data_IF_376267401069
#
_entry.id   IF_376267401069
#
_cell.length_a   1.000
_cell.length_b   1.000
_cell.length_c   1.000
_cell.angle_alpha   90.00
_cell.angle_beta   90.00
_cell.angle_gamma   90.00
#
_symmetry.space_group_name_H-M   'P 1'
#
loop_
_entity.id
_entity.type
_entity.pdbx_description
1 polymer ?
#
# COMPACT_ATOMS: atom_id res chain seq x y z
N UNK A 1 28.21 17.90 -2.66
CA UNK A 1 27.22 17.55 -3.43
C UNK A 1 25.80 17.03 -2.92
N UNK A 2 24.74 17.66 -2.75
CA UNK A 2 23.68 16.94 -1.74
C UNK A 2 23.32 15.52 -2.61
N UNK A 3 23.51 14.79 -1.72
CA UNK A 3 22.45 13.10 -2.27
C UNK A 3 21.40 13.16 -2.65
N UNK A 4 20.91 13.86 -3.92
CA UNK A 4 19.09 13.66 -3.59
C UNK A 4 19.03 12.14 -3.64
N UNK A 5 18.56 11.63 -2.26
CA UNK A 5 18.08 10.39 -2.16
C UNK A 5 16.01 10.55 -2.56
N UNK A 6 16.14 9.58 -3.97
CA UNK A 6 14.66 9.90 -4.36
C UNK A 6 14.18 8.73 -3.43
N UNK A 7 13.26 9.30 -2.39
CA UNK A 7 12.05 8.46 -1.76
C UNK A 7 11.63 7.10 -2.25
N UNK A 8 11.88 6.38 -1.87
CA UNK A 8 10.70 5.50 -2.77
C UNK A 8 9.65 5.33 -2.63
N UNK A 9 8.66 5.35 -3.41
CA UNK A 9 6.84 5.20 -2.65
C UNK A 9 6.89 4.03 -2.31
N UNK A 10 6.66 4.16 -0.92
CA UNK A 10 6.32 2.26 -0.91
C UNK A 10 4.49 1.91 -0.89
N UNK A 11 4.08 0.89 -1.60
CA UNK A 11 3.11 0.81 -1.47
C UNK A 11 2.37 -0.76 -0.62
N UNK A 12 1.02 -0.80 -0.02
CA UNK A 12 0.79 -1.74 0.34
C UNK A 12 -0.34 -2.62 -0.52
N UNK A 13 -0.77 -3.21 -0.09
CA UNK A 13 -1.25 -4.32 -0.92
C UNK A 13 -2.65 -3.88 -1.32
N UNK A 14 -3.14 -2.80 -1.14
CA UNK A 14 -4.53 -2.31 -1.51
C UNK A 14 -4.11 -1.40 -3.08
N UNK A 15 -2.53 -1.71 -3.77
CA UNK A 15 -2.41 -0.88 -4.83
C UNK A 15 -2.74 -1.87 -6.60
N UNK A 16 -3.42 -2.99 -6.27
CA UNK A 16 -3.88 -3.94 -6.50
C UNK A 16 -5.29 -4.02 -6.83
N UNK A 17 -6.10 -3.26 -5.88
CA UNK A 17 -7.45 -3.30 -5.94
C UNK A 17 -8.24 -2.20 -6.94
N UNK A 18 -9.02 -2.49 -7.48
CA UNK A 18 -9.98 -1.83 -8.41
C UNK A 18 -10.66 -0.82 -7.89
N UNK A 19 -11.04 -0.24 -6.88
CA UNK A 19 -11.71 0.34 -6.53
C UNK A 19 -10.77 2.05 -6.05
N UNK A 20 -10.91 3.08 -6.77
CA UNK A 20 -10.35 4.66 -6.55
C UNK A 20 -10.27 4.51 -5.37
N UNK A 21 -10.91 4.60 -4.21
CA UNK A 21 -10.83 4.83 -3.25
C UNK A 21 -10.07 3.74 -2.06
N UNK A 22 -9.52 2.75 -2.40
CA UNK A 22 -8.87 1.79 -1.68
C UNK A 22 -7.03 2.21 -2.83
N UNK A 23 -7.15 2.24 -3.63
CA UNK A 23 -5.84 2.82 -4.48
C UNK A 23 -5.18 4.24 -3.76
N UNK A 24 -6.21 5.21 -3.48
CA UNK A 24 -6.12 6.07 -2.88
C UNK A 24 -5.38 6.12 -1.65
N UNK A 25 -5.07 5.02 -0.83
CA UNK A 25 -5.24 4.27 0.57
C UNK A 25 -3.88 3.68 0.38
N UNK A 26 -3.07 3.13 -1.02
CA UNK A 26 -2.08 2.17 -1.42
C UNK A 26 -1.45 2.94 -1.05
N UNK A 27 -0.44 4.26 -0.75
CA UNK A 27 0.39 4.70 -0.24
C UNK A 27 0.69 4.73 1.45
N UNK A 28 -0.49 4.41 1.79
CA UNK A 28 -0.36 5.34 3.08
C UNK A 28 0.84 4.05 4.03
N UNK A 29 1.60 4.39 5.14
CA UNK A 29 2.64 3.48 6.09
C UNK A 29 2.15 2.69 6.82
N UNK A 30 0.58 2.23 6.70
CA UNK A 30 0.08 0.98 7.56
C UNK A 30 -0.42 0.03 6.15
N UNK A 31 0.42 -1.40 6.44
CA UNK A 31 0.34 -2.52 5.81
C UNK A 31 -1.28 -2.69 5.45
N UNK A 32 -1.75 -2.11 4.95
CA UNK A 32 -3.22 -2.34 4.47
C UNK A 32 -3.61 -3.86 3.87
N UNK A 33 -4.42 -4.55 4.25
CA UNK A 33 -4.77 -5.81 3.67
C UNK A 33 -6.77 -5.15 2.54
N UNK A 34 -6.96 -5.98 1.65
CA UNK A 34 -8.17 -6.01 1.33
C UNK A 34 -9.01 -6.87 1.82
N UNK A 35 -10.28 -6.41 2.29
CA UNK A 35 -11.02 -6.96 3.13
C UNK A 35 -11.27 -8.44 2.21
N UNK A 36 -10.94 -9.75 2.80
CA UNK A 36 -11.19 -11.17 2.33
C UNK A 36 -9.87 -12.53 2.65
N UNK A 37 -9.98 -13.38 2.21
CA UNK A 37 -9.17 -14.56 2.87
C UNK A 37 -8.31 -14.15 3.27
N UNK A 38 -6.96 -13.55 2.55
CA UNK A 38 -5.47 -13.02 2.51
C UNK A 38 -5.58 -12.39 4.33
N UNK A 39 -6.53 -11.31 3.97
CA UNK A 39 -6.54 -10.26 5.49
C UNK A 39 -6.59 -11.50 7.16
N UNK A 40 -7.63 -12.56 6.39
CA UNK A 40 -7.94 -13.37 7.91
C UNK A 40 -6.84 -14.43 8.50
N UNK A 41 -6.03 -14.88 6.82
CA UNK A 41 -4.95 -15.37 7.36
C UNK A 41 -3.46 -15.49 7.92
N UNK A 42 -3.71 -13.43 7.49
CA UNK A 42 -2.97 -12.66 8.26
C UNK A 42 -2.81 -12.68 9.80
N UNK A 43 -3.87 -12.88 10.29
CA UNK A 43 -4.12 -12.52 11.54
C UNK A 43 -4.07 -12.90 12.43
#
# INVERSE_FOLDING_TARGET
MKKNSKKVKKYNHLINEKSPYLLQHATNPVDWYPWGEEAFQKA
#
